data_IF_116237641030
#
_entry.id   IF_116237641030
#
_cell.length_a   1.000
_cell.length_b   1.000
_cell.length_c   1.000
_cell.angle_alpha   90.00
_cell.angle_beta   90.00
_cell.angle_gamma   90.00
#
_symmetry.space_group_name_H-M   'P 1'
#
loop_
_entity.id
_entity.type
_entity.pdbx_description
1 polymer ?
#
# COMPACT_ATOMS: atom_id res chain seq x y z
N UNK A 1 -35.30 19.03 -11.57
CA UNK A 1 -33.85 19.41 -11.91
C UNK A 1 -32.97 19.43 -10.58
N UNK A 2 -32.21 19.68 -10.91
CA UNK A 2 -31.08 19.53 -9.89
C UNK A 2 -30.90 19.22 -8.61
N UNK A 3 -30.22 18.43 -7.77
CA UNK A 3 -28.48 18.28 -7.96
C UNK A 3 -28.39 16.68 -7.70
N UNK A 4 -26.90 16.45 -8.48
CA UNK A 4 -25.99 15.44 -8.40
C UNK A 4 -25.58 15.00 -6.78
N UNK A 5 -25.54 13.55 -6.35
CA UNK A 5 -24.30 12.95 -6.24
C UNK A 5 -24.48 11.78 -6.52
N UNK A 6 -23.28 11.56 -7.58
CA UNK A 6 -23.09 10.42 -8.42
C UNK A 6 -21.60 10.13 -7.62
N UNK A 7 -21.18 9.55 -6.91
CA UNK A 7 -20.42 8.84 -6.88
C UNK A 7 -19.54 8.31 -5.29
N UNK A 8 -20.20 7.20 -4.45
CA UNK A 8 -19.82 6.98 -3.54
C UNK A 8 -19.25 5.66 -3.22
N UNK A 9 -18.73 4.94 -4.26
CA UNK A 9 -17.89 3.83 -4.39
C UNK A 9 -16.23 4.13 -4.04
N UNK A 10 -16.77 4.39 -3.14
CA UNK A 10 -15.17 4.27 -1.66
C UNK A 10 -15.13 2.58 -1.02
N UNK A 11 -14.77 2.08 -2.25
CA UNK A 11 -13.84 0.51 -1.73
C UNK A 11 -12.88 0.93 -0.80
N UNK A 12 -13.05 1.47 0.49
CA UNK A 12 -11.67 1.20 1.66
C UNK A 12 -11.48 -0.04 1.99
N UNK A 13 -10.45 -0.74 2.52
CA UNK A 13 -9.87 -2.05 3.14
C UNK A 13 -9.23 -1.80 3.84
N UNK A 14 -9.02 -2.26 5.17
CA UNK A 14 -7.79 -2.51 6.41
C UNK A 14 -8.28 -3.58 6.71
N UNK A 15 -6.10 -4.13 6.75
CA UNK A 15 -6.02 -4.95 7.26
C UNK A 15 -4.75 -5.02 8.21
N UNK A 16 -5.21 -5.50 9.60
CA UNK A 16 -4.46 -5.82 10.34
C UNK A 16 -4.35 -6.98 10.97
N UNK A 17 -3.47 -7.63 10.76
CA UNK A 17 -2.19 -8.93 11.08
C UNK A 17 -1.25 -8.37 12.00
N UNK A 18 -1.83 -9.57 13.29
CA UNK A 18 -1.55 -8.85 14.85
C UNK A 18 -0.20 -9.94 15.32
N UNK A 19 -0.31 -11.11 14.51
CA UNK A 19 0.61 -12.60 15.15
C UNK A 19 1.81 -12.44 14.11
N UNK A 20 2.92 -12.36 14.90
CA UNK A 20 4.33 -12.18 14.59
C UNK A 20 4.90 -12.89 13.78
N UNK A 21 4.19 -14.80 13.38
CA UNK A 21 4.86 -15.90 12.96
C UNK A 21 4.37 -16.40 12.28
N UNK A 22 3.10 -16.41 11.54
CA UNK A 22 2.93 -16.61 9.75
C UNK A 22 2.31 -16.22 9.29
N UNK A 23 1.88 -14.87 9.08
CA UNK A 23 0.72 -14.10 8.75
C UNK A 23 1.29 -13.08 7.53
N UNK A 24 2.89 -13.06 7.76
CA UNK A 24 3.70 -12.44 6.24
C UNK A 24 3.04 -12.89 4.75
N UNK A 25 2.59 -14.28 4.87
CA UNK A 25 2.23 -14.94 3.63
C UNK A 25 0.62 -14.49 3.45
N UNK A 26 0.33 -14.02 4.61
CA UNK A 26 -1.32 -13.53 3.84
C UNK A 26 -1.78 -12.44 3.65
N UNK A 27 -0.51 -11.60 4.41
CA UNK A 27 -0.65 -10.03 3.50
C UNK A 27 0.16 -10.25 1.99
N UNK A 28 1.00 -11.22 2.05
CA UNK A 28 1.31 -11.21 0.79
C UNK A 28 0.84 -11.78 -0.31
N UNK A 29 -0.27 -12.38 0.32
CA UNK A 29 -1.66 -13.37 -0.95
C UNK A 29 -3.00 -12.08 -0.97
N UNK A 30 -2.81 -11.35 0.28
CA UNK A 30 -3.74 -10.33 0.08
C UNK A 30 -3.49 -8.80 -1.20
N UNK A 31 -1.96 -8.65 -1.07
CA UNK A 31 -1.56 -8.17 -1.87
C UNK A 31 -1.73 -8.54 -3.30
N UNK A 32 -1.54 -9.61 -3.74
CA UNK A 32 -1.78 -10.32 -5.02
C UNK A 32 -3.09 -10.46 -5.23
N UNK A 33 -3.89 -10.51 -4.68
CA UNK A 33 -5.49 -10.69 -5.04
C UNK A 33 -5.60 -9.01 -5.34
N UNK A 34 -5.38 -7.95 -4.20
CA UNK A 34 -5.81 -6.81 -4.75
C UNK A 34 -5.31 -6.27 -6.23
N UNK A 35 -4.16 -6.44 -6.51
CA UNK A 35 -3.73 -6.28 -7.83
C UNK A 35 -4.45 -7.12 -9.27
N UNK A 36 -5.70 -7.88 -9.02
CA UNK A 36 -6.66 -8.34 -9.78
C UNK A 36 -7.72 -7.56 -9.45
N UNK A 37 -8.22 -7.18 -8.45
CA UNK A 37 -9.02 -6.10 -8.25
C UNK A 37 -9.28 -4.49 -8.51
N UNK A 38 -9.37 -4.02 -9.42
CA UNK A 38 -9.11 -2.19 -9.41
C UNK A 38 -9.84 -1.62 -9.18
N UNK A 39 -10.56 -1.89 -8.20
CA UNK A 39 -11.68 -0.80 -7.94
C UNK A 39 -11.17 0.05 -6.49
N UNK A 40 -10.70 -0.68 -5.58
CA UNK A 40 -10.16 -0.31 -4.26
C UNK A 40 -9.06 1.22 -4.49
N UNK A 41 -9.53 2.38 -3.51
CA UNK A 41 -9.15 3.34 -4.07
C UNK A 41 -8.32 3.94 -2.65
N UNK A 42 -8.71 2.99 -1.42
CA UNK A 42 -8.13 3.62 -0.17
C UNK A 42 -7.61 1.68 0.87
N UNK A 43 -6.33 1.58 0.82
CA UNK A 43 -5.68 0.64 1.72
C UNK A 43 -5.29 0.83 2.71
N UNK A 44 -5.54 0.43 3.77
CA UNK A 44 -4.56 0.11 5.35
C UNK A 44 -4.09 -1.02 5.53
N UNK A 45 -3.00 -1.49 5.46
CA UNK A 45 -2.58 -2.40 6.08
C UNK A 45 -1.39 -1.56 7.62
N UNK A 46 -2.03 -2.74 8.88
CA UNK A 46 -1.06 -2.98 9.91
C UNK A 46 -0.69 -4.20 9.82
N UNK A 47 1.23 -4.21 9.90
CA UNK A 47 1.24 -6.07 10.06
C UNK A 47 2.73 -5.89 10.53
N UNK A 48 1.99 -6.46 12.10
CA UNK A 48 3.80 -6.70 12.98
C UNK A 48 4.73 -7.39 12.38
N UNK A 49 5.06 -7.70 11.13
CA UNK A 49 5.99 -8.71 10.07
C UNK A 49 6.83 -8.13 8.98
N UNK A 50 7.51 -8.92 8.35
CA UNK A 50 7.76 -8.21 7.30
C UNK A 50 6.88 -9.05 6.00
N UNK A 51 7.04 -7.60 5.00
CA UNK A 51 5.74 -7.89 3.89
C UNK A 51 7.08 -7.08 2.61
N UNK A 52 6.94 -8.58 1.75
CA UNK A 52 7.55 -8.47 0.85
C UNK A 52 7.19 -8.25 -0.64
N UNK A 53 5.73 -8.12 -0.31
CA UNK A 53 5.03 -7.86 -2.08
C UNK A 53 4.82 -6.90 -2.04
N UNK A 54 5.07 -5.91 -0.89
CA UNK A 54 4.34 -4.44 -0.77
C UNK A 54 4.17 -3.38 -2.13
N UNK A 55 5.57 -3.65 -2.82
CA UNK A 55 5.56 -3.07 -4.31
C UNK A 55 4.72 -3.34 -5.73
N UNK A 56 3.95 -4.72 -5.15
CA UNK A 56 3.03 -5.05 -6.22
C UNK A 56 1.62 -4.09 -6.48
N UNK A 57 1.72 -3.55 -5.03
CA UNK A 57 0.44 -2.42 -5.03
C UNK A 57 0.26 -1.36 -6.03
N UNK A 58 1.52 -1.26 -6.75
CA UNK A 58 1.75 -0.35 -7.76
C UNK A 58 0.85 -0.79 -9.18
N UNK A 59 0.53 -2.05 -9.09
CA UNK A 59 -0.10 -2.57 -10.05
C UNK A 59 -2.15 -1.93 -10.00
N UNK A 60 -2.25 -1.72 -8.65
CA UNK A 60 -3.48 -1.64 -8.54
C UNK A 60 -3.70 -0.06 -8.77
N UNK A 61 -4.31 0.57 -10.44
CA UNK A 61 -4.27 2.28 -10.79
C UNK A 61 -5.31 2.68 -10.35
N UNK A 62 -6.55 2.08 -9.48
CA UNK A 62 -7.10 2.58 -8.87
C UNK A 62 -7.08 3.21 -7.48
N UNK A 63 -5.51 2.90 -6.45
CA UNK A 63 -5.28 3.22 -5.51
C UNK A 63 -4.54 4.51 -5.52
N UNK A 64 -5.01 5.14 -4.82
CA UNK A 64 -5.02 6.83 -4.68
C UNK A 64 -4.64 6.81 -3.23
N UNK A 65 -4.55 6.20 -1.98
CA UNK A 65 -4.60 6.32 -1.01
C UNK A 65 -3.93 4.90 -0.30
N UNK A 66 -2.70 5.47 0.76
CA UNK A 66 -2.20 4.17 1.30
C UNK A 66 -1.90 4.36 2.78
N UNK A 67 -2.43 3.52 3.26
CA UNK A 67 -1.91 3.94 5.01
C UNK A 67 -1.15 2.11 5.44
N UNK A 68 0.33 2.51 6.15
CA UNK A 68 1.37 1.17 6.43
C UNK A 68 1.06 1.55 7.51
N UNK A 69 1.32 0.79 8.41
CA UNK A 69 1.50 0.61 10.34
C UNK A 69 1.99 -0.36 10.90
N UNK A 70 3.06 -0.35 10.89
CA UNK A 70 3.90 -1.45 12.01
C UNK A 70 4.62 -2.49 11.27
N UNK A 71 4.72 -1.84 9.58
CA UNK A 71 5.25 -2.93 8.40
C UNK A 71 7.13 -2.59 8.92
N UNK A 72 7.91 -3.85 8.42
CA UNK A 72 8.96 -4.30 7.68
C UNK A 72 9.17 -4.78 6.33
N UNK A 73 9.82 -4.05 5.91
CA UNK A 73 10.74 -4.47 4.48
C UNK A 73 11.55 -4.26 3.58
N UNK A 74 12.56 -4.82 3.13
CA UNK A 74 13.62 -4.30 2.45
C UNK A 74 13.45 -3.88 1.07
N UNK A 75 14.50 -2.89 0.49
CA UNK A 75 14.55 -2.25 0.02
C UNK A 75 13.67 -2.46 -1.18
N UNK A 76 12.25 -1.43 -1.33
CA UNK A 76 12.06 -1.14 -2.24
C UNK A 76 11.66 -0.15 -2.83
N UNK A 77 11.34 0.78 -4.29
CA UNK A 77 11.02 1.85 -4.64
C UNK A 77 9.55 1.93 -5.25
N UNK A 78 9.06 2.99 -4.92
CA UNK A 78 7.25 2.82 -4.77
C UNK A 78 7.22 3.20 -6.43
N UNK A 79 5.87 2.63 -7.00
CA UNK A 79 5.98 3.05 -8.45
C UNK A 79 4.29 3.57 -8.56
N UNK A 80 3.77 4.32 -7.91
CA UNK A 80 2.13 4.07 -7.77
C UNK A 80 2.08 5.70 -8.31
N UNK A 81 1.96 5.56 -9.40
CA UNK A 81 1.84 7.13 -10.65
C UNK A 81 0.22 7.27 -9.94
N UNK A 82 -0.59 6.26 -9.31
CA UNK A 82 -2.29 7.08 -9.09
C UNK A 82 -2.20 7.45 -7.66
N UNK A 83 -1.33 6.93 -6.84
CA UNK A 83 -1.52 7.62 -5.48
C UNK A 83 -1.11 9.00 -5.27
N UNK A 84 -1.65 9.53 -4.47
CA UNK A 84 -2.03 10.81 -3.94
C UNK A 84 -1.66 10.94 -2.81
N UNK A 85 -2.06 9.75 -1.71
CA UNK A 85 -1.68 10.28 -0.26
C UNK A 85 -0.72 8.81 0.04
N UNK A 86 -0.25 8.73 0.83
CA UNK A 86 0.91 8.03 1.95
C UNK A 86 0.96 8.45 3.15
N UNK A 87 0.65 7.38 4.03
CA UNK A 87 1.11 7.32 5.66
C UNK A 87 1.72 6.30 5.84
N UNK A 88 2.84 6.75 6.96
CA UNK A 88 3.56 6.04 7.47
C UNK A 88 2.88 5.64 8.98
N UNK A 89 2.98 4.72 9.66
CA UNK A 89 3.11 4.78 11.36
C UNK A 89 3.78 3.76 11.63
N UNK A 90 5.15 3.96 12.51
CA UNK A 90 6.00 2.84 13.03
C UNK A 90 6.62 2.10 11.75
N UNK A 91 6.76 2.53 10.98
CA UNK A 91 7.33 1.21 9.44
C UNK A 91 8.90 1.38 9.53
N UNK A 92 9.66 0.45 9.10
CA UNK A 92 10.91 0.10 8.83
C UNK A 92 11.51 -0.32 7.53
N UNK A 93 11.96 0.46 6.75
CA UNK A 93 12.39 0.12 5.42
C UNK A 93 14.25 0.15 5.23
N UNK A 94 14.56 -1.21 5.18
CA UNK A 94 16.15 -1.35 4.80
C UNK A 94 16.03 -0.92 3.88
N UNK A 95 17.43 -0.58 3.26
CA UNK A 95 18.20 0.70 2.12
C UNK A 95 18.55 -1.08 1.44
N UNK A 96 18.75 -2.44 1.73
CA UNK A 96 19.13 -3.23 0.99
C UNK A 96 21.09 -2.68 0.64
N UNK A 97 21.13 -2.72 -0.17
CA UNK A 97 22.60 -2.30 -0.78
C UNK A 97 22.47 -1.14 -1.51
N UNK A 98 21.64 -0.13 -1.07
CA UNK A 98 21.82 1.03 -2.21
C UNK A 98 22.56 1.96 -0.84
N UNK A 99 22.83 3.14 -1.40
CA UNK A 99 23.64 4.30 -0.66
C UNK A 99 22.02 4.92 0.23
N UNK A 100 21.17 5.41 -0.90
CA UNK A 100 20.29 6.03 -0.45
C UNK A 100 18.81 5.44 -1.22
N UNK A 101 17.88 5.20 -0.07
CA UNK A 101 16.60 4.65 -0.28
C UNK A 101 15.75 5.75 -0.84
N UNK A 102 15.05 6.38 -1.78
CA UNK A 102 14.16 7.22 -2.37
C UNK A 102 12.90 6.32 -2.57
N UNK A 103 11.96 6.24 -1.35
CA UNK A 103 10.83 5.29 -1.33
C UNK A 103 9.40 5.85 -2.10
N UNK A 104 9.81 6.74 -3.05
CA UNK A 104 8.76 7.43 -3.75
C UNK A 104 9.13 8.53 -5.28
N UNK A 105 10.03 7.30 -5.47
CA UNK A 105 10.82 8.03 -6.94
C UNK A 105 10.10 7.76 -7.34
N UNK A 106 8.75 6.85 -7.62
CA UNK A 106 7.73 6.49 -9.02
C UNK A 106 6.17 7.67 -8.36
N UNK A 107 5.71 7.69 -7.81
CA UNK A 107 4.67 8.16 -7.15
C UNK A 107 4.50 9.57 -7.56
N UNK A 108 4.48 9.79 -8.71
CA UNK A 108 4.86 10.98 -9.12
C UNK A 108 3.29 12.22 -8.87
N UNK A 109 2.69 11.37 -8.45
CA UNK A 109 1.29 12.04 -8.24
C UNK A 109 0.75 12.24 -6.37
N UNK A 110 1.78 12.08 -5.85
CA UNK A 110 1.97 12.14 -4.63
C UNK A 110 1.75 13.73 -3.68
N UNK A 111 1.08 13.78 -2.66
CA UNK A 111 0.51 15.19 -1.97
C UNK A 111 0.99 15.15 -0.84
#
# INVERSE_FOLDING_TARGET
MSHRDSSTNLYALNFSCNDELDDGHMVDSIIDHLTLSPTIQLLTISAECPVANLPQLSLCQSLTTLKLADISTEATTFDFVSLQRFYLFDCWFECGAEKTLDLFRGCVNLR
#
